data_IF_631339417862
#
_entry.id   IF_631339417862
#
_cell.length_a   1.000
_cell.length_b   1.000
_cell.length_c   1.000
_cell.angle_alpha   90.00
_cell.angle_beta   90.00
_cell.angle_gamma   90.00
#
_symmetry.space_group_name_H-M   'P 1'
#
loop_
_entity.id
_entity.type
_entity.pdbx_description
1 polymer ?
#
# COMPACT_ATOMS: atom_id res chain seq x y z
N UNK A 1 -9.82 -12.11 1.50
CA UNK A 1 -9.65 -11.19 2.20
C UNK A 1 -8.71 -10.35 2.49
N UNK A 2 -9.01 -8.75 2.14
CA UNK A 2 -8.71 -8.02 1.57
C UNK A 2 -8.48 -6.63 3.38
N UNK A 3 -7.31 -6.62 3.05
CA UNK A 3 -6.58 -5.41 3.77
C UNK A 3 -6.61 -4.29 3.55
N UNK A 4 -7.10 -3.41 4.30
CA UNK A 4 -7.54 -2.16 4.24
C UNK A 4 -6.85 -1.32 5.28
N UNK A 5 -6.18 -0.40 5.44
CA UNK A 5 -5.44 1.03 6.59
C UNK A 5 -7.62 1.75 6.41
N UNK A 6 -6.99 1.95 7.78
CA UNK A 6 -8.06 3.08 8.45
C UNK A 6 -8.59 4.68 7.53
N UNK A 7 -8.51 4.44 6.17
CA UNK A 7 -8.31 5.81 5.28
C UNK A 7 -10.29 6.08 5.16
N UNK A 8 -10.46 7.49 5.41
CA UNK A 8 -11.82 7.63 5.15
C UNK A 8 -12.79 7.04 4.08
N UNK A 9 -11.80 6.84 3.10
CA UNK A 9 -12.54 6.84 1.66
C UNK A 9 -12.44 5.00 1.73
N UNK A 10 -12.46 4.24 2.75
CA UNK A 10 -12.47 3.02 3.08
C UNK A 10 -13.91 2.83 3.82
N UNK A 11 -14.41 3.59 4.11
CA UNK A 11 -15.54 3.79 5.04
C UNK A 11 -16.79 4.49 3.88
N UNK A 12 -16.44 4.86 3.36
CA UNK A 12 -17.40 5.37 2.04
C UNK A 12 -18.95 4.47 1.74
N UNK A 13 -19.72 4.73 2.27
CA UNK A 13 -21.18 3.63 2.12
C UNK A 13 -21.61 3.18 0.42
N UNK A 14 -20.98 3.84 -0.83
CA UNK A 14 -20.44 3.44 -1.71
C UNK A 14 -19.80 2.16 -1.99
N UNK A 15 -18.29 2.32 -1.27
CA UNK A 15 -17.29 1.34 -1.47
C UNK A 15 -17.63 0.15 -0.43
N UNK A 16 -18.23 0.36 1.24
CA UNK A 16 -18.97 -0.70 1.59
C UNK A 16 -20.39 -1.49 1.58
N UNK A 17 -20.85 -0.41 0.10
CA UNK A 17 -21.73 -1.33 0.05
C UNK A 17 -21.60 -2.21 -1.26
N UNK A 18 -20.43 -2.05 -2.34
CA UNK A 18 -20.00 -2.75 -2.83
C UNK A 18 -19.22 -4.16 -2.98
N UNK A 19 -18.41 -3.79 -1.55
CA UNK A 19 -17.68 -5.06 -0.65
C UNK A 19 -19.10 -5.87 -0.25
N UNK A 20 -20.02 -5.55 0.00
CA UNK A 20 -21.14 -6.68 0.70
C UNK A 20 -21.60 -6.88 -0.92
N UNK A 21 -21.72 -6.46 -1.70
CA UNK A 21 -22.35 -7.07 -3.05
C UNK A 21 -21.76 -8.11 -3.87
N UNK A 22 -20.23 -7.75 -3.77
CA UNK A 22 -19.36 -8.80 -4.49
C UNK A 22 -18.92 -9.91 -3.03
N UNK A 23 -19.46 -9.81 -1.97
CA UNK A 23 -19.22 -10.60 -1.07
C UNK A 23 -17.57 -10.90 -0.59
N UNK A 24 -17.16 -9.78 -0.44
CA UNK A 24 -15.47 -9.67 -0.60
C UNK A 24 -15.29 -9.57 1.22
N UNK A 25 -14.54 -10.17 2.07
CA UNK A 25 -13.89 -9.97 3.39
C UNK A 25 -12.93 -8.96 3.94
N UNK A 26 -13.58 -8.01 4.42
CA UNK A 26 -11.99 -6.65 4.85
C UNK A 26 -11.66 -7.35 6.15
N UNK A 27 -10.52 -6.94 5.90
CA UNK A 27 -9.73 -7.09 7.70
C UNK A 27 -9.20 -5.60 7.69
N UNK A 28 -9.81 -4.92 8.49
CA UNK A 28 -9.23 -3.14 8.74
C UNK A 28 -7.95 -3.02 9.75
N UNK A 29 -7.10 -2.62 9.20
CA UNK A 29 -5.48 -2.02 9.92
C UNK A 29 -6.35 -1.08 11.25
N UNK A 30 -5.45 -1.61 12.49
CA UNK A 30 -5.92 -0.73 13.61
C UNK A 30 -4.91 1.13 12.77
N UNK A 31 -5.86 1.75 13.38
CA UNK A 31 -5.14 3.45 13.25
C UNK A 31 -3.97 3.63 13.37
N UNK A 32 -3.37 4.26 12.44
CA UNK A 32 -1.03 4.32 12.16
C UNK A 32 -0.67 3.14 12.35
N UNK A 33 -0.91 1.97 11.93
CA UNK A 33 -0.21 1.03 12.18
C UNK A 33 0.07 0.40 10.62
N UNK A 34 0.73 1.55 9.43
CA UNK A 34 1.41 1.38 8.76
C UNK A 34 2.39 0.25 8.17
N UNK A 35 3.04 -0.47 9.20
CA UNK A 35 3.91 -0.83 9.16
C UNK A 35 3.90 -2.26 9.06
N UNK A 36 2.40 -2.39 9.61
CA UNK A 36 1.51 -3.49 9.33
C UNK A 36 0.55 -3.89 7.45
N UNK A 37 1.09 -2.71 6.98
CA UNK A 37 0.35 -2.52 5.78
C UNK A 37 1.78 -2.73 4.60
N UNK A 38 1.30 -3.60 3.44
CA UNK A 38 2.36 -4.33 3.13
C UNK A 38 2.53 -3.27 1.82
N UNK A 39 1.79 -2.45 1.55
CA UNK A 39 1.28 -1.69 0.45
C UNK A 39 2.42 -0.61 0.48
N UNK A 40 2.92 0.12 1.83
CA UNK A 40 3.79 1.07 1.91
C UNK A 40 5.17 0.09 1.80
N UNK A 41 5.20 -0.99 1.95
CA UNK A 41 6.80 -1.59 1.42
C UNK A 41 6.66 -1.45 0.14
N UNK A 42 5.61 -1.68 -0.58
CA UNK A 42 5.15 -1.42 -2.52
C UNK A 42 5.84 -0.16 -2.80
N UNK A 43 5.23 0.97 -2.24
CA UNK A 43 5.78 2.25 -2.57
C UNK A 43 6.86 2.41 -2.22
N UNK A 44 7.13 2.26 -1.22
CA UNK A 44 9.10 2.72 -0.99
C UNK A 44 9.66 1.84 -1.96
N UNK A 45 9.88 0.34 -2.39
CA UNK A 45 9.86 0.31 -3.55
C UNK A 45 10.29 0.98 -4.54
N UNK A 46 9.21 1.22 -5.53
CA UNK A 46 9.09 1.77 -6.40
C UNK A 46 9.43 3.43 -6.05
N UNK A 47 9.34 4.24 -5.14
CA UNK A 47 9.89 5.22 -4.64
C UNK A 47 11.42 5.54 -5.35
N UNK A 48 11.60 4.08 -4.49
CA UNK A 48 13.14 4.26 -4.73
C UNK A 48 13.74 3.45 -6.18
N UNK A 49 13.29 2.75 -6.88
CA UNK A 49 13.03 2.31 -8.06
C UNK A 49 13.08 4.12 -9.14
N UNK A 50 11.98 4.26 -8.63
CA UNK A 50 11.66 5.64 -10.05
C UNK A 50 12.89 6.81 -9.58
N UNK A 51 13.71 7.05 -8.06
CA UNK A 51 14.63 7.91 -7.98
C UNK A 51 15.67 7.32 -8.30
N UNK A 52 16.02 5.95 -8.95
CA UNK A 52 17.29 5.44 -9.33
C UNK A 52 17.59 6.12 -10.71
N UNK A 53 15.99 5.41 -12.03
CA UNK A 53 15.68 5.91 -12.95
C UNK A 53 15.50 7.50 -13.60
N UNK A 54 15.20 8.20 -12.35
CA UNK A 54 15.39 9.38 -12.47
C UNK A 54 16.21 10.16 -12.84
N UNK A 55 17.19 9.84 -12.44
CA UNK A 55 19.00 10.31 -12.58
C UNK A 55 19.07 10.88 -13.91
N UNK A 56 18.76 9.58 -14.79
CA UNK A 56 18.79 10.00 -16.63
C UNK A 56 17.33 10.62 -17.10
N UNK A 57 16.35 10.37 -16.51
CA UNK A 57 14.62 10.73 -17.39
C UNK A 57 13.80 11.72 -16.49
N UNK A 58 12.95 12.34 -17.42
CA UNK A 58 12.32 12.93 -16.88
C UNK A 58 11.40 12.05 -16.14
N UNK A 59 10.09 12.85 -15.04
CA UNK A 59 9.01 11.36 -14.89
C UNK A 59 7.88 11.37 -15.70
N UNK A 60 7.67 10.08 -16.41
CA UNK A 60 6.30 10.18 -17.07
C UNK A 60 5.47 8.72 -16.66
N UNK A 61 4.53 8.47 -16.99
CA UNK A 61 3.41 7.55 -16.29
C UNK A 61 4.41 6.21 -16.92
N UNK A 62 4.85 5.91 -17.84
CA UNK A 62 5.59 4.62 -17.81
C UNK A 62 6.73 4.39 -16.45
N UNK A 63 7.49 5.08 -16.50
CA UNK A 63 8.41 4.84 -15.40
C UNK A 63 7.77 4.61 -14.09
N UNK A 64 6.79 5.15 -13.83
CA UNK A 64 6.15 4.63 -12.47
C UNK A 64 5.53 2.47 -12.73
N UNK A 65 4.76 2.81 -13.70
CA UNK A 65 4.29 1.32 -14.22
C UNK A 65 5.34 0.69 -14.16
N UNK A 66 6.94 0.69 -14.74
CA UNK A 66 7.85 -0.10 -14.65
C UNK A 66 8.39 -0.18 -13.23
N UNK A 67 8.17 0.31 -12.78
CA UNK A 67 8.76 0.33 -10.94
C UNK A 67 7.40 -0.61 -10.12
N UNK A 68 6.56 -0.77 -10.73
CA UNK A 68 5.54 -1.52 -9.93
C UNK A 68 5.84 -3.13 -10.67
N UNK A 69 6.87 -3.35 -12.10
CA UNK A 69 6.93 -4.40 -12.59
C UNK A 69 8.33 -4.92 -11.96
N UNK A 70 8.50 -4.54 -10.78
CA UNK A 70 10.06 -4.69 -10.40
C UNK A 70 9.34 -4.89 -9.17
N UNK A 71 8.12 -5.36 -8.64
CA UNK A 71 7.68 -6.09 -7.90
C UNK A 71 7.51 -7.48 -7.72
N UNK A 72 8.45 -8.30 -7.53
CA UNK A 72 8.13 -9.66 -7.96
C UNK A 72 7.55 -10.33 -6.60
N UNK A 73 6.88 -11.74 -6.91
CA UNK A 73 6.32 -12.27 -6.01
C UNK A 73 7.34 -12.89 -4.89
N UNK A 74 8.49 -12.67 -5.05
CA UNK A 74 9.64 -12.99 -4.31
C UNK A 74 9.88 -12.00 -2.94
N UNK A 75 10.08 -10.90 -3.83
CA UNK A 75 9.84 -9.29 -3.44
C UNK A 75 8.84 -9.05 -2.18
N UNK A 76 7.26 -9.78 -2.79
CA UNK A 76 6.65 -9.57 -2.04
C UNK A 76 6.70 -10.50 -0.34
N UNK A 77 6.90 -11.85 -1.05
CA UNK A 77 7.20 -12.48 0.33
C UNK A 77 7.78 -12.03 1.47
N UNK A 78 9.31 -11.19 0.64
CA UNK A 78 9.77 -10.57 1.95
C UNK A 78 9.02 -9.61 2.53
N UNK A 79 8.10 -8.51 1.90
CA UNK A 79 7.34 -7.64 2.59
C UNK A 79 6.51 -8.55 3.85
N UNK A 80 5.91 -9.19 3.05
CA UNK A 80 5.06 -10.31 4.30
C UNK A 80 5.88 -10.34 5.59
N UNK A 81 7.08 -11.30 5.06
CA UNK A 81 8.08 -12.36 6.43
C UNK A 81 8.46 -10.64 6.94
N UNK A 82 8.57 -9.19 6.72
CA UNK A 82 9.23 -8.21 7.61
C UNK A 82 7.52 -7.49 7.71
N UNK A 83 6.16 -7.47 7.12
CA UNK A 83 5.35 -7.58 8.43
C UNK A 83 5.45 -8.71 9.41
N UNK A 84 5.05 -9.99 9.56
CA UNK A 84 4.98 -10.62 10.51
C UNK A 84 5.98 -10.34 11.46
N UNK A 85 7.42 -9.59 11.56
CA UNK A 85 8.18 -9.77 12.36
C UNK A 85 7.41 -8.48 13.32
N UNK A 86 6.57 -7.72 12.84
CA UNK A 86 5.91 -6.76 13.87
C UNK A 86 4.50 -7.37 14.69
N UNK A 87 4.20 -8.13 14.17
CA UNK A 87 3.02 -9.13 14.92
C UNK A 87 3.24 -9.38 16.53
N UNK A 88 4.40 -10.37 16.61
CA UNK A 88 4.77 -10.27 18.33
C UNK A 88 5.15 -8.93 18.85
N UNK A 89 5.60 -7.94 18.20
CA UNK A 89 5.91 -7.02 19.34
C UNK A 89 4.46 -6.13 19.46
N UNK A 90 3.42 -5.54 18.63
CA UNK A 90 2.26 -5.27 18.75
C UNK A 90 1.68 -6.49 20.26
N UNK A 91 1.33 -7.46 20.44
CA UNK A 91 1.31 -8.20 21.02
C UNK A 91 2.35 -7.87 22.19
N UNK A 92 3.13 -7.75 22.06
CA UNK A 92 3.80 -7.39 23.33
C UNK A 92 3.87 -5.51 24.17
N UNK A 93 2.55 -5.21 22.96
CA UNK A 93 2.66 -3.32 23.31
C UNK A 93 3.94 -3.01 23.40
N UNK A 94 4.99 -3.19 22.22
CA UNK A 94 6.08 -2.08 21.92
C UNK A 94 5.85 -1.23 20.88
N UNK A 95 6.57 -0.24 21.40
CA UNK A 95 6.02 0.62 20.55
C UNK A 95 6.73 0.91 19.29
N UNK A 96 6.49 1.17 18.35
CA UNK A 96 6.90 0.79 17.05
C UNK A 96 7.22 2.55 16.02
N UNK A 97 7.99 2.92 15.65
CA UNK A 97 7.72 3.97 15.41
C UNK A 97 8.03 4.25 13.88
N UNK A 98 7.30 3.87 12.67
CA UNK A 98 7.36 4.39 11.73
C UNK A 98 7.34 5.12 10.51
N UNK A 99 8.23 5.78 10.10
CA UNK A 99 8.08 6.99 9.31
C UNK A 99 7.27 6.72 8.13
N UNK A 100 6.09 7.79 8.48
CA UNK A 100 5.06 8.00 7.37
C UNK A 100 5.80 8.34 6.27
N UNK A 101 5.51 7.77 4.92
CA UNK A 101 5.63 7.63 3.78
C UNK A 101 4.21 8.13 2.91
N UNK A 102 3.83 9.41 3.36
CA UNK A 102 2.18 9.36 2.40
C UNK A 102 2.47 9.59 1.30
N UNK A 103 2.60 8.77 0.43
CA UNK A 103 2.07 9.09 -1.29
C UNK A 103 0.52 8.70 -1.80
N UNK A 104 0.36 10.53 -1.88
CA UNK A 104 -0.49 10.93 -2.19
C UNK A 104 -0.96 10.30 -3.91
N UNK A 105 -0.38 9.69 -4.20
CA UNK A 105 -0.17 9.67 -6.04
C UNK A 105 -1.44 8.04 -6.43
N UNK A 106 -1.28 7.15 -5.83
CA UNK A 106 -2.65 6.48 -5.63
C UNK A 106 -4.19 6.88 -5.96
N UNK A 107 -4.30 7.81 -5.13
CA UNK A 107 -5.77 8.09 -5.40
C UNK A 107 -6.23 8.76 -6.63
N UNK A 108 -4.65 9.89 -7.32
CA UNK A 108 -5.34 10.04 -8.69
C UNK A 108 -5.29 8.90 -9.64
N UNK A 109 -4.31 7.63 -9.83
CA UNK A 109 -4.50 6.66 -10.66
C UNK A 109 -6.08 6.02 -10.35
N UNK A 110 -6.36 5.63 -9.01
CA UNK A 110 -7.75 5.17 -8.64
C UNK A 110 -9.17 6.17 -9.25
N UNK A 111 -8.62 7.50 -9.10
CA UNK A 111 -9.67 8.12 -9.45
C UNK A 111 -10.12 8.44 -11.11
N UNK A 112 -8.68 8.10 -11.73
CA UNK A 112 -8.40 8.12 -13.01
C UNK A 112 -9.47 6.80 -14.01
N UNK A 113 -9.00 5.48 -13.54
CA UNK A 113 -9.31 4.23 -14.10
C UNK A 113 -11.16 3.89 -13.67
N UNK A 114 -11.51 4.80 -12.54
CA UNK A 114 -13.06 5.11 -12.24
C UNK A 114 -13.71 5.83 -13.39
N UNK A 115 -13.54 6.59 -14.08
CA UNK A 115 -13.70 7.79 -14.55
C UNK A 115 -14.09 7.29 -16.13
N UNK A 116 -13.42 6.12 -16.77
CA UNK A 116 -13.44 5.65 -18.05
C UNK A 116 -13.96 4.37 -18.24
#
# INVERSE_FOLDING_TARGET
>A
MYVLDNARIHHYNGVIALISELNFSILSLPSYSTFLNIIENCFSKCKNTIGKMMINTRMNFLVILMSFHCITSDVLAEFFKKMLRYLPRCRNNEIIYFNKVIFYIFIILYITFLLI
#
